data_IF_679388661564
#
_entry.id   IF_679388661564
#
_cell.length_a   1.000
_cell.length_b   1.000
_cell.length_c   1.000
_cell.angle_alpha   90.00
_cell.angle_beta   90.00
_cell.angle_gamma   90.00
#
_symmetry.space_group_name_H-M   'P 1'
#
loop_
_entity.id
_entity.type
_entity.pdbx_description
1 polymer ?
#
# COMPACT_ATOMS: atom_id res chain seq x y z
N UNK A 1 12.90 -20.13 -26.58
CA UNK A 1 12.20 -20.23 -25.90
C UNK A 1 12.00 -18.77 -24.95
N UNK A 2 10.33 -18.01 -25.36
CA UNK A 2 10.37 -16.65 -24.63
C UNK A 2 9.58 -16.87 -23.22
N UNK A 3 10.61 -16.55 -22.05
CA UNK A 3 9.65 -16.53 -20.65
C UNK A 3 9.27 -14.99 -20.45
N UNK A 4 7.85 -15.09 -20.86
CA UNK A 4 7.25 -13.99 -20.62
C UNK A 4 7.41 -13.44 -18.83
N UNK A 5 7.90 -12.30 -18.69
CA UNK A 5 8.05 -11.52 -16.99
C UNK A 5 6.71 -11.44 -16.85
N UNK A 6 6.49 -11.37 -15.71
CA UNK A 6 5.72 -10.61 -14.68
C UNK A 6 5.73 -9.74 -14.60
N UNK A 7 4.86 -8.66 -14.74
CA UNK A 7 4.83 -7.29 -14.33
C UNK A 7 4.37 -6.89 -13.20
N UNK A 8 5.15 -6.09 -12.83
CA UNK A 8 4.96 -5.91 -10.88
C UNK A 8 4.40 -3.91 -11.33
N UNK A 9 3.43 -3.83 -10.63
CA UNK A 9 3.06 -2.33 -10.72
C UNK A 9 2.62 -1.87 -9.39
N UNK A 10 3.17 -0.74 -9.09
CA UNK A 10 2.64 -0.05 -7.81
C UNK A 10 1.39 1.07 -7.93
N UNK A 11 0.87 0.89 -7.15
CA UNK A 11 -0.14 1.88 -7.39
C UNK A 11 -0.60 2.54 -6.06
N UNK A 12 -0.84 3.99 -5.59
CA UNK A 12 -1.51 4.49 -4.44
C UNK A 12 -3.15 4.45 -4.59
N UNK A 13 -3.75 3.84 -3.70
CA UNK A 13 -5.24 3.44 -3.71
C UNK A 13 -5.63 4.02 -2.34
N UNK A 14 -6.42 4.92 -2.11
CA UNK A 14 -7.41 5.46 -0.49
C UNK A 14 -8.06 4.52 -0.59
N UNK A 15 -8.18 4.28 0.92
CA UNK A 15 -8.68 2.76 1.60
C UNK A 15 -10.27 3.41 1.33
N UNK A 16 -10.67 1.96 0.87
CA UNK A 16 -12.44 2.05 0.78
C UNK A 16 -12.82 3.08 -0.26
N UNK A 17 -11.87 3.04 -1.32
CA UNK A 17 -11.91 3.67 -2.66
C UNK A 17 -11.59 3.50 -3.75
N UNK A 18 -11.19 2.12 -3.71
CA UNK A 18 -11.00 1.68 -4.78
C UNK A 18 -11.82 1.63 -6.00
N UNK A 19 -11.66 2.00 -6.95
CA UNK A 19 -12.87 2.86 -8.46
C UNK A 19 -11.68 2.19 -9.76
N UNK A 20 -12.15 1.19 -10.55
CA UNK A 20 -11.59 0.80 -11.90
C UNK A 20 -10.99 2.15 -12.67
N UNK A 21 -10.32 2.92 -12.25
CA UNK A 21 -9.99 3.98 -13.33
C UNK A 21 -8.98 3.37 -14.41
N UNK A 22 -8.68 4.19 -15.25
CA UNK A 22 -8.35 4.17 -16.45
C UNK A 22 -6.33 3.41 -16.51
N UNK A 23 -5.79 3.91 -15.72
CA UNK A 23 -4.58 3.08 -15.50
C UNK A 23 -4.78 1.95 -14.93
N UNK A 24 -5.82 1.51 -14.02
CA UNK A 24 -6.29 0.05 -13.68
C UNK A 24 -6.40 -0.94 -14.88
N UNK A 25 -7.46 0.13 -15.82
CA UNK A 25 -8.14 -0.87 -17.08
C UNK A 25 -7.41 -1.38 -18.06
N UNK A 26 -6.55 -0.25 -18.32
CA UNK A 26 -5.19 -0.53 -19.30
C UNK A 26 -4.19 -1.45 -19.02
N UNK A 27 -3.92 -1.80 -17.85
CA UNK A 27 -3.01 -2.85 -17.25
C UNK A 27 -3.88 -4.35 -17.38
N UNK A 28 -5.06 -4.37 -17.01
CA UNK A 28 -5.58 -5.75 -16.73
C UNK A 28 -6.42 -5.83 -18.80
N UNK A 29 -6.02 -5.43 -19.67
CA UNK A 29 -5.86 -5.68 -20.87
C UNK A 29 -6.74 -6.98 -21.30
N UNK A 30 -7.86 -6.91 -21.51
CA UNK A 30 -9.06 -7.46 -22.21
C UNK A 30 -9.91 -8.51 -21.38
N UNK A 31 -9.93 -8.25 -19.49
CA UNK A 31 -10.69 -8.79 -18.72
C UNK A 31 -11.43 -7.82 -17.79
N UNK A 32 -12.17 -7.13 -17.79
CA UNK A 32 -12.72 -6.34 -16.95
C UNK A 32 -13.29 -6.51 -15.57
N UNK A 33 -13.44 -7.73 -15.76
CA UNK A 33 -14.12 -8.41 -14.48
C UNK A 33 -12.67 -8.51 -13.23
N UNK A 34 -11.45 -8.89 -13.82
CA UNK A 34 -10.16 -9.22 -13.00
C UNK A 34 -10.10 -7.32 -12.36
N UNK A 35 -10.48 -6.30 -12.76
CA UNK A 35 -10.61 -4.79 -12.39
C UNK A 35 -11.38 -5.05 -10.80
N UNK A 36 -12.31 -5.63 -11.55
CA UNK A 36 -13.58 -5.36 -10.51
C UNK A 36 -13.64 -6.21 -9.03
N UNK A 37 -13.02 -7.23 -9.45
CA UNK A 37 -12.71 -8.55 -8.20
C UNK A 37 -11.27 -7.65 -7.24
N UNK A 38 -10.40 -7.32 -8.33
CA UNK A 38 -9.49 -6.27 -7.41
C UNK A 38 -10.42 -5.33 -6.44
N UNK A 39 -10.98 -4.47 -6.98
CA UNK A 39 -11.17 -3.31 -6.35
C UNK A 39 -12.48 -3.62 -5.41
N UNK A 40 -13.40 -5.10 -5.58
CA UNK A 40 -13.75 -5.38 -3.94
C UNK A 40 -13.22 -6.10 -2.73
N UNK A 41 -12.36 -6.74 -3.67
CA UNK A 41 -11.37 -7.58 -2.53
C UNK A 41 -10.48 -6.29 -2.10
N UNK A 42 -9.87 -5.35 -2.41
CA UNK A 42 -9.28 -4.45 -1.70
C UNK A 42 -10.26 -3.32 -0.92
N UNK A 43 -11.54 -3.05 -1.03
CA UNK A 43 -12.33 -2.22 -0.45
C UNK A 43 -12.46 -2.81 0.96
N UNK A 44 -12.54 -4.42 0.62
CA UNK A 44 -12.45 -5.81 1.47
C UNK A 44 -11.66 -5.21 2.69
N UNK A 45 -10.55 -5.96 2.37
CA UNK A 45 -9.17 -5.54 3.14
C UNK A 45 -8.73 -4.41 3.79
N UNK A 46 -9.54 -3.25 3.27
CA UNK A 46 -9.39 -1.92 3.69
C UNK A 46 -10.17 -1.44 4.65
N UNK A 47 -11.65 -2.39 5.25
CA UNK A 47 -12.38 -1.58 5.67
C UNK A 47 -12.10 -1.00 6.86
N UNK A 48 -11.14 -2.10 7.76
CA UNK A 48 -10.42 -1.73 8.86
C UNK A 48 -9.76 -0.25 9.20
N UNK A 49 -9.18 -0.23 7.98
CA UNK A 49 -8.61 1.50 7.76
C UNK A 49 -9.50 2.44 7.78
N UNK A 50 -9.55 3.89 8.14
CA UNK A 50 -10.35 4.60 7.96
C UNK A 50 -10.29 5.09 6.86
N UNK A 51 -11.15 6.15 6.00
CA UNK A 51 -11.67 6.07 4.45
C UNK A 51 -10.40 7.02 4.14
N UNK A 52 -10.34 7.15 2.90
CA UNK A 52 -8.82 8.10 2.21
C UNK A 52 -7.63 7.93 2.80
N UNK A 53 -7.13 6.95 3.69
CA UNK A 53 -6.01 6.51 3.82
C UNK A 53 -5.31 6.27 2.74
N UNK A 54 -4.21 6.68 2.23
CA UNK A 54 -3.65 6.37 0.99
C UNK A 54 -2.95 4.70 1.42
N UNK A 55 -3.12 3.41 0.71
CA UNK A 55 -2.31 2.56 0.33
C UNK A 55 -1.97 1.96 -0.22
N UNK A 56 -0.44 2.08 -0.19
CA UNK A 56 0.43 1.62 -1.22
C UNK A 56 0.06 -0.27 -1.76
N UNK A 57 0.08 -0.48 -3.03
CA UNK A 57 -0.80 -1.81 -3.69
C UNK A 57 0.46 -1.99 -4.53
N UNK A 58 1.01 -3.18 -4.28
CA UNK A 58 1.74 -3.87 -5.16
C UNK A 58 1.02 -4.81 -6.20
N UNK A 59 0.56 -4.78 -7.46
CA UNK A 59 0.04 -5.98 -8.01
C UNK A 59 1.35 -6.73 -8.68
N UNK A 60 1.14 -8.16 -8.97
CA UNK A 60 1.93 -8.69 -9.73
C UNK A 60 1.16 -10.02 -11.20
N UNK A 61 0.89 -8.83 -11.82
CA UNK A 61 0.16 -9.86 -13.31
C UNK A 61 1.26 -11.03 -13.64
N UNK A 62 1.29 -12.45 -13.65
CA UNK A 62 1.82 -13.26 -13.99
C UNK A 62 1.45 -13.31 -15.69
N UNK A 63 2.14 -13.85 -16.71
CA UNK A 63 1.66 -14.50 -17.69
C UNK A 63 1.25 -15.97 -17.82
N UNK A 64 -0.03 -15.29 -18.46
CA UNK A 64 -0.90 -17.13 -18.56
C UNK A 64 -0.22 -17.99 -19.20
N UNK A 65 -0.42 -19.41 -18.78
CA UNK A 65 0.38 -20.62 -19.46
C UNK A 65 -0.86 -21.70 -19.81
N UNK A 66 -2.22 -21.13 -20.09
CA UNK A 66 -3.27 -22.04 -20.09
C UNK A 66 -2.52 -23.56 -20.99
N UNK A 67 -2.53 -24.32 -19.53
CA UNK A 67 -2.60 -25.99 -19.72
C UNK A 67 -3.74 -26.58 -18.66
N UNK A 68 -5.38 -26.40 -18.97
CA UNK A 68 -5.75 -26.27 -17.59
C UNK A 68 -6.08 -27.91 -18.06
N UNK A 69 -5.67 -28.69 -17.97
CA UNK A 69 -6.00 -30.31 -17.03
C UNK A 69 -6.47 -30.21 -15.82
N UNK A 70 -7.81 -29.90 -15.18
CA UNK A 70 -8.64 -29.81 -14.67
C UNK A 70 -8.44 -31.62 -14.14
N UNK A 71 -8.24 -31.60 -12.52
CA UNK A 71 -8.39 -32.28 -12.10
C UNK A 71 -8.67 -31.55 -10.26
N UNK A 72 -9.73 -32.20 -9.94
CA UNK A 72 -10.51 -31.94 -8.49
C UNK A 72 -9.45 -32.66 -7.34
N UNK A 73 -9.13 -32.37 -6.41
CA UNK A 73 -8.99 -33.05 -5.26
C UNK A 73 -8.98 -31.81 -3.82
N UNK A 74 -10.07 -31.83 -3.35
CA UNK A 74 -10.09 -31.69 -1.99
C UNK A 74 -9.16 -31.33 -0.92
N UNK A 75 -8.43 -30.80 -0.58
CA UNK A 75 -7.84 -30.37 0.94
C UNK A 75 -8.17 -29.32 1.80
N UNK A 76 -9.05 -29.05 2.64
CA UNK A 76 -8.97 -28.18 3.82
C UNK A 76 -7.67 -28.12 4.04
N UNK A 77 -6.54 -26.42 4.41
CA UNK A 77 -6.01 -25.87 5.91
C UNK A 77 -6.15 -25.25 6.23
N UNK A 78 -6.79 -24.59 7.00
CA UNK A 78 -6.24 -22.54 7.53
C UNK A 78 -4.86 -22.87 8.09
N UNK A 79 -4.76 -21.70 7.46
CA UNK A 79 -3.25 -20.84 7.64
C UNK A 79 -3.92 -19.21 7.03
N UNK A 80 -4.29 -18.28 8.31
CA UNK A 80 -3.98 -16.72 8.20
C UNK A 80 -3.18 -16.78 7.44
N UNK A 81 -2.53 -16.53 6.65
CA UNK A 81 -1.54 -15.39 5.26
C UNK A 81 -2.15 -14.52 4.60
N UNK A 82 -1.44 -13.75 4.99
CA UNK A 82 -2.55 -12.29 4.42
C UNK A 82 -1.82 -12.66 2.79
N UNK A 83 -1.34 -13.89 2.26
CA UNK A 83 -1.22 -13.94 0.50
C UNK A 83 -2.87 -14.51 0.09
N UNK A 84 -4.09 -13.65 -0.91
CA UNK A 84 -5.05 -14.28 -0.80
C UNK A 84 -4.53 -14.91 -2.12
N UNK A 85 -4.23 -16.20 -2.28
CA UNK A 85 -4.21 -17.16 -3.81
C UNK A 85 -5.64 -17.21 -4.08
N UNK A 86 -6.43 -16.51 -4.61
CA UNK A 86 -7.48 -16.84 -4.86
C UNK A 86 -7.58 -18.30 -5.85
N UNK A 87 -8.46 -19.26 -5.70
CA UNK A 87 -8.26 -20.45 -6.55
C UNK A 87 -7.84 -20.60 -7.90
N UNK A 88 -6.95 -21.38 -8.54
CA UNK A 88 -6.73 -22.16 -9.89
C UNK A 88 -6.84 -21.14 -11.44
N UNK A 89 -7.56 -20.26 -11.46
CA UNK A 89 -6.79 -19.09 -12.57
C UNK A 89 -6.50 -18.03 -12.67
N UNK A 90 -5.85 -17.50 -11.28
CA UNK A 90 -5.52 -16.14 -10.81
C UNK A 90 -4.10 -15.67 -11.57
N UNK A 91 -4.14 -14.75 -12.97
CA UNK A 91 -2.90 -14.38 -13.97
C UNK A 91 -1.94 -13.41 -13.00
N UNK A 92 -2.88 -13.10 -11.76
CA UNK A 92 -2.63 -11.80 -10.86
C UNK A 92 -2.59 -12.63 -9.50
N UNK A 93 -1.69 -11.39 -8.62
CA UNK A 93 -1.39 -11.24 -6.57
C UNK A 93 -1.55 -9.83 -6.90
N UNK A 94 -1.75 -9.93 -5.53
CA UNK A 94 -1.60 -8.36 -4.95
C UNK A 94 -1.05 -8.44 -3.17
N UNK A 95 -0.43 -7.40 -2.76
CA UNK A 95 0.15 -7.21 -1.75
C UNK A 95 -0.26 -5.63 -1.36
N UNK A 96 -1.07 -5.44 -0.26
CA UNK A 96 -0.97 -3.84 0.16
C UNK A 96 -0.08 -3.69 1.48
N UNK A 97 0.55 -2.70 1.08
CA UNK A 97 1.59 -1.98 2.57
C UNK A 97 0.74 -0.69 3.05
N UNK A 98 0.94 -0.68 4.47
CA UNK A 98 0.85 0.65 5.53
C UNK A 98 0.71 1.79 4.60
N UNK A 99 0.38 2.93 5.21
CA UNK A 99 0.92 3.83 4.34
C UNK A 99 2.04 4.47 4.55
N UNK A 100 2.30 5.58 3.13
CA UNK A 100 3.92 6.02 3.38
C UNK A 100 3.96 6.96 4.38
N UNK A 101 5.18 6.56 5.08
CA UNK A 101 5.86 7.54 6.00
C UNK A 101 5.00 9.40 5.95
N UNK A 102 5.43 9.61 4.81
CA UNK A 102 4.94 11.24 4.89
C UNK A 102 3.37 11.12 5.34
N UNK A 103 2.56 10.20 4.70
CA UNK A 103 1.17 10.46 5.11
C UNK A 103 1.06 10.64 6.90
N UNK A 104 1.43 9.45 7.61
CA UNK A 104 1.50 9.85 8.98
C UNK A 104 2.24 10.95 9.60
N UNK A 105 3.50 11.51 9.23
CA UNK A 105 3.89 12.20 9.71
C UNK A 105 3.06 13.67 9.36
N UNK A 106 2.46 13.73 8.32
CA UNK A 106 1.69 14.94 7.68
C UNK A 106 -0.10 14.93 8.51
N UNK A 107 -0.01 13.66 9.12
CA UNK A 107 -0.97 13.23 10.05
C UNK A 107 -1.16 13.65 11.51
N UNK A 108 0.04 13.20 11.98
CA UNK A 108 0.65 13.39 13.32
C UNK A 108 0.89 15.40 13.22
N UNK A 109 1.16 15.67 12.36
CA UNK A 109 0.90 17.51 12.64
C UNK A 109 -0.42 17.68 12.45
N UNK A 110 -1.76 17.50 12.28
CA UNK A 110 -2.69 17.58 12.20
C UNK A 110 -3.49 18.22 10.38
N UNK A 111 -2.48 18.26 9.22
CA UNK A 111 -2.70 18.32 8.42
C UNK A 111 -3.80 17.40 7.83
N UNK A 112 -4.50 17.78 7.09
CA UNK A 112 -5.21 16.76 6.43
C UNK A 112 -5.19 17.33 5.01
N UNK A 113 -4.81 16.39 3.81
CA UNK A 113 -3.91 15.98 3.14
C UNK A 113 -4.56 17.12 2.15
N UNK A 114 -5.98 18.27 2.05
CA UNK A 114 -6.51 18.98 1.38
C UNK A 114 -6.15 20.23 1.52
N UNK A 115 -5.84 20.48 2.32
CA UNK A 115 -4.74 21.43 3.25
C UNK A 115 -3.93 22.60 3.11
N UNK A 116 -3.15 21.55 2.11
CA UNK A 116 -1.76 21.92 1.75
C UNK A 116 -2.08 22.94 0.79
N UNK A 117 -3.18 22.81 0.16
CA UNK A 117 -3.15 23.63 -0.91
C UNK A 117 -3.80 24.97 -1.04
N UNK A 118 -3.96 24.99 0.05
CA UNK A 118 -4.36 26.59 1.10
C UNK A 118 -3.30 27.48 0.93
N UNK A 119 -1.91 26.63 1.39
CA UNK A 119 -0.57 27.35 2.11
C UNK A 119 0.40 27.76 0.98
N UNK A 120 -0.06 27.34 -0.20
CA UNK A 120 1.29 27.54 -1.36
C UNK A 120 1.04 28.93 -1.58
N UNK A 121 1.57 29.69 -0.58
CA UNK A 121 2.24 31.13 -0.98
C UNK A 121 3.28 30.78 -0.43
N UNK A 122 4.62 30.30 -1.45
CA UNK A 122 5.74 31.13 -1.17
C UNK A 122 6.68 30.07 -0.27
N UNK A 123 7.52 29.26 0.04
CA UNK A 123 8.68 29.61 0.91
C UNK A 123 8.55 28.73 2.20
N UNK A 124 9.59 27.73 2.24
CA UNK A 124 9.82 27.07 3.56
C UNK A 124 9.32 26.86 4.81
N UNK A 125 8.04 26.77 4.73
CA UNK A 125 7.60 27.09 6.02
C UNK A 125 7.95 25.73 6.32
N UNK A 126 7.88 25.71 7.73
CA UNK A 126 8.12 24.26 8.66
C UNK A 126 6.41 23.80 8.78
N UNK A 127 5.90 22.78 8.06
CA UNK A 127 4.71 22.73 7.95
C UNK A 127 3.75 22.14 9.85
N UNK A 128 4.91 21.81 10.38
CA UNK A 128 4.67 21.78 11.97
C UNK A 128 5.47 21.41 13.02
N UNK A 129 5.70 21.08 13.85
CA UNK A 129 6.33 20.13 14.68
C UNK A 129 5.89 19.13 15.68
N UNK A 130 6.40 17.78 15.62
CA UNK A 130 5.71 16.61 16.01
C UNK A 130 7.23 16.19 17.57
N UNK A 131 6.57 15.36 18.06
CA UNK A 131 7.34 15.12 19.50
C UNK A 131 8.33 13.68 18.92
N UNK A 132 9.15 13.21 19.80
CA UNK A 132 10.17 12.21 19.32
C UNK A 132 9.06 10.51 19.78
N UNK A 133 8.05 10.97 20.63
CA UNK A 133 6.98 9.99 20.46
C UNK A 133 6.07 9.67 19.58
N UNK A 134 5.95 10.73 19.07
CA UNK A 134 4.98 10.57 17.34
C UNK A 134 6.07 9.42 16.71
N UNK A 135 6.95 9.52 16.36
CA UNK A 135 8.15 9.06 15.64
C UNK A 135 7.91 7.60 15.82
N UNK A 136 8.43 6.91 17.43
CA UNK A 136 8.30 6.00 17.86
C UNK A 136 7.01 5.29 17.71
N UNK A 137 6.37 5.85 18.10
CA UNK A 137 4.23 5.42 17.24
C UNK A 137 4.09 4.77 16.20
N UNK A 138 4.81 5.34 14.89
CA UNK A 138 4.66 5.23 14.10
C UNK A 138 5.37 3.75 13.87
N UNK A 139 7.00 4.39 14.04
CA UNK A 139 8.38 3.36 13.71
C UNK A 139 7.76 1.73 14.20
N UNK A 140 6.83 2.08 15.54
CA UNK A 140 6.05 0.71 15.94
C UNK A 140 5.14 0.24 14.85
N UNK A 141 4.31 0.98 14.57
CA UNK A 141 3.27 0.42 13.70
C UNK A 141 4.09 0.13 12.13
N UNK A 142 4.98 0.80 11.57
CA UNK A 142 5.90 0.14 10.56
C UNK A 142 6.03 -0.93 10.50
N UNK A 143 6.99 -1.20 11.65
CA UNK A 143 7.84 -2.38 11.96
C UNK A 143 6.92 -3.79 11.96
N UNK A 144 5.64 -3.59 12.36
CA UNK A 144 4.12 -4.73 12.31
C UNK A 144 4.25 -5.28 10.76
N UNK A 145 4.82 -4.86 9.90
CA UNK A 145 4.28 -5.18 8.39
C UNK A 145 5.76 -6.32 8.00
N UNK A 146 5.22 -6.94 7.25
CA UNK A 146 6.02 -8.54 7.25
C UNK A 146 7.26 -8.37 6.26
N UNK A 147 7.47 -7.08 5.24
CA UNK A 147 8.79 -6.57 4.64
C UNK A 147 9.62 -5.28 6.09
N UNK A 148 8.96 -5.57 6.92
CA UNK A 148 9.99 -4.54 7.84
C UNK A 148 10.54 -4.98 9.20
N UNK A 149 10.02 -6.01 9.46
CA UNK A 149 9.97 -7.24 11.03
C UNK A 149 11.46 -7.52 10.85
N UNK A 150 12.36 -7.19 10.07
CA UNK A 150 14.02 -7.70 10.29
C UNK A 150 14.47 -6.53 10.54
N UNK A 151 14.43 -5.71 10.30
CA UNK A 151 14.64 -4.34 10.35
C UNK A 151 14.92 -3.72 11.79
N UNK A 152 15.95 -3.33 12.15
CA UNK A 152 16.34 -2.47 13.41
C UNK A 152 14.98 -1.64 13.68
N UNK A 153 14.67 -1.26 14.68
CA UNK A 153 13.68 -0.03 15.22
C UNK A 153 14.17 1.18 14.83
N UNK A 154 15.63 1.27 15.16
CA UNK A 154 16.39 2.71 15.31
C UNK A 154 16.38 2.97 13.33
N UNK A 155 16.64 1.99 12.82
CA UNK A 155 17.07 2.26 11.53
C UNK A 155 15.54 3.06 10.77
N UNK A 156 14.10 2.28 11.12
CA UNK A 156 13.02 3.51 10.91
C UNK A 156 12.56 4.35 11.65
N UNK A 157 13.33 4.83 12.58
CA UNK A 157 13.57 5.91 13.19
C UNK A 157 14.55 6.86 12.62
N UNK A 158 15.87 6.40 12.26
CA UNK A 158 16.15 7.47 11.35
C UNK A 158 15.51 7.70 10.10
N UNK A 159 15.19 6.93 9.00
CA UNK A 159 14.25 6.76 7.88
C UNK A 159 12.93 7.79 8.24
N UNK A 160 12.51 8.05 9.08
CA UNK A 160 11.11 9.09 10.10
C UNK A 160 11.78 10.13 10.51
N UNK A 161 13.00 10.64 10.51
CA UNK A 161 13.44 11.84 11.07
C UNK A 161 13.94 12.34 9.92
N UNK A 162 14.56 11.29 9.02
CA UNK A 162 14.75 12.30 7.55
C UNK A 162 13.78 12.47 6.44
N UNK A 163 13.02 11.53 6.86
CA UNK A 163 11.50 12.05 5.87
C UNK A 163 10.97 13.42 6.26
N UNK A 164 11.25 13.57 7.87
CA UNK A 164 10.41 14.42 8.15
C UNK A 164 11.37 15.68 7.42
N UNK A 165 12.25 15.54 7.48
CA UNK A 165 13.18 16.88 7.12
C UNK A 165 12.98 16.99 5.59
N UNK A 166 12.56 16.25 4.80
CA UNK A 166 12.02 16.63 3.27
C UNK A 166 10.79 17.29 3.57
N UNK A 167 9.76 16.58 4.48
CA UNK A 167 8.18 17.05 4.46
C UNK A 167 8.61 18.81 5.00
N UNK A 168 9.47 19.14 5.77
CA UNK A 168 9.51 20.15 6.04
C UNK A 168 8.86 19.97 7.72
N UNK A 169 8.71 19.18 8.13
CA UNK A 169 8.14 19.01 9.84
C UNK A 169 9.74 18.83 11.19
N UNK A 170 9.45 19.84 11.87
CA UNK A 170 10.69 19.92 13.04
C UNK A 170 10.19 18.61 13.84
N UNK A 171 11.35 18.11 14.58
CA UNK A 171 10.98 17.00 15.52
C UNK A 171 11.63 18.02 16.60
N UNK A 172 10.61 17.44 18.02
CA UNK A 172 11.28 17.94 19.54
C UNK A 172 11.80 16.62 19.84
N UNK A 173 12.24 16.58 20.61
CA UNK A 173 12.92 15.44 21.52
C UNK A 173 11.51 15.60 23.12
#
# INVERSE_FOLDING_TARGET
MITRKATKIKWIIPAGKATPKPPLSTIFNRHDRKAIEFCKEFNERTRNYEIDIPIPTIITIYPNNNNNNNNNNNNNNNNNNNNFNNNNDDNFSFITHLPPITWFLKRAVGINSDTILKNSKGGGATLGKISLKHVYEIALIKNQQDNMRDLELKNICKSLIEASKIVGIEIVP
#
